data_IF_844750317029
#
_entry.id   IF_844750317029
#
_cell.length_a   1.000
_cell.length_b   1.000
_cell.length_c   1.000
_cell.angle_alpha   90.00
_cell.angle_beta   90.00
_cell.angle_gamma   90.00
#
_symmetry.space_group_name_H-M   'P 1'
#
loop_
_entity.id
_entity.type
_entity.pdbx_description
1 polymer ?
#
# COMPACT_ATOMS: atom_id res chain seq x y z
N UNK A 1 -6.32 -37.70 -21.95
CA UNK A 1 -6.49 -37.04 -21.36
C UNK A 1 -6.70 -36.07 -21.12
N UNK A 2 -7.66 -35.92 -19.57
CA UNK A 2 -7.76 -34.27 -19.31
C UNK A 2 -7.26 -33.87 -18.55
N UNK A 3 -6.59 -33.27 -19.09
CA UNK A 3 -5.47 -31.87 -18.13
C UNK A 3 -7.02 -31.10 -17.74
N UNK A 4 -7.21 -30.94 -16.59
CA UNK A 4 -8.00 -29.95 -15.78
C UNK A 4 -7.22 -29.16 -15.63
N UNK A 5 -6.96 -27.90 -16.15
CA UNK A 5 -6.28 -27.04 -15.48
C UNK A 5 -7.23 -26.16 -14.01
N UNK A 6 -5.71 -26.58 -13.15
CA UNK A 6 -6.54 -25.71 -11.91
C UNK A 6 -7.21 -24.50 -12.34
N UNK A 7 -8.84 -24.25 -11.57
CA UNK A 7 -8.70 -22.65 -11.72
C UNK A 7 -7.94 -21.62 -11.31
N UNK A 8 -7.36 -20.82 -12.00
CA UNK A 8 -6.54 -19.69 -11.59
C UNK A 8 -7.26 -18.47 -10.80
N UNK A 9 -7.37 -17.67 -10.12
CA UNK A 9 -7.50 -17.24 -9.04
C UNK A 9 -6.78 -15.58 -9.76
N UNK A 10 -7.49 -14.81 -9.55
CA UNK A 10 -7.12 -13.23 -10.03
C UNK A 10 -8.15 -12.74 -8.29
N UNK A 11 -7.12 -11.66 -7.83
CA UNK A 11 -7.86 -11.02 -7.04
C UNK A 11 -7.52 -9.30 -7.12
N UNK A 12 -8.52 -8.54 -6.51
CA UNK A 12 -8.66 -7.38 -7.07
C UNK A 12 -8.66 -6.94 -5.65
N UNK A 13 -7.85 -5.81 -4.98
CA UNK A 13 -7.60 -5.29 -3.33
C UNK A 13 -8.18 -4.06 -3.96
N UNK A 14 -9.37 -3.62 -3.56
CA UNK A 14 -9.68 -1.83 -3.56
C UNK A 14 -8.65 -1.11 -2.76
N UNK A 15 -9.03 0.70 -2.94
CA UNK A 15 -8.57 1.57 -1.92
C UNK A 15 -9.68 1.64 -0.81
N UNK A 16 -9.30 2.75 0.19
CA UNK A 16 -10.73 2.41 1.18
C UNK A 16 -9.75 2.68 2.49
N UNK A 17 -8.65 3.48 2.29
CA UNK A 17 -7.90 4.07 3.61
C UNK A 17 -7.49 2.98 5.12
N UNK A 18 -8.19 3.26 6.04
CA UNK A 18 -8.01 2.27 7.20
C UNK A 18 -9.03 0.97 6.78
N UNK A 19 -10.37 1.51 5.98
CA UNK A 19 -11.19 -0.02 5.66
C UNK A 19 -10.55 -1.32 4.64
N UNK A 20 -9.18 -0.51 4.06
CA UNK A 20 -8.73 -1.76 3.34
C UNK A 20 -7.89 -2.43 4.12
N UNK A 21 -8.10 -2.23 5.26
CA UNK A 21 -7.32 -3.89 6.36
C UNK A 21 -8.43 -4.51 6.58
N UNK A 22 -9.33 -4.76 6.21
CA UNK A 22 -10.25 -5.77 6.28
C UNK A 22 -9.85 -6.74 4.36
N UNK A 23 -8.68 -6.15 4.19
CA UNK A 23 -8.15 -7.23 3.21
C UNK A 23 -7.46 -8.35 3.91
N UNK A 24 -6.69 -8.13 4.82
CA UNK A 24 -6.07 -9.24 5.77
C UNK A 24 -6.97 -10.11 5.88
N UNK A 25 -8.09 -10.47 6.70
CA UNK A 25 -8.76 -11.27 6.85
C UNK A 25 -9.09 -12.09 5.50
N UNK A 26 -9.63 -11.31 4.65
CA UNK A 26 -10.05 -12.12 3.41
C UNK A 26 -8.63 -13.06 3.32
N UNK A 27 -7.07 -12.28 2.92
CA UNK A 27 -6.50 -13.11 2.37
C UNK A 27 -6.17 -14.15 3.35
N UNK A 28 -6.19 -13.75 5.25
CA UNK A 28 -6.31 -15.42 6.28
C UNK A 28 -7.31 -16.41 5.49
N UNK A 29 -8.72 -15.89 5.07
CA UNK A 29 -9.32 -16.80 4.77
C UNK A 29 -9.00 -17.90 3.67
N UNK A 30 -8.45 -17.28 2.51
CA UNK A 30 -7.66 -17.81 1.43
C UNK A 30 -6.55 -18.62 1.61
N UNK A 31 -5.50 -17.94 2.66
CA UNK A 31 -4.59 -19.25 3.23
C UNK A 31 -4.98 -20.27 3.78
N UNK A 32 -6.18 -20.07 4.49
CA UNK A 32 -7.13 -21.43 5.86
C UNK A 32 -7.60 -22.09 4.26
N UNK A 33 -7.90 -21.46 3.76
CA UNK A 33 -8.63 -22.62 2.26
C UNK A 33 -7.29 -23.18 1.41
N UNK A 34 -6.47 -22.73 1.36
CA UNK A 34 -5.51 -23.31 0.65
C UNK A 34 -5.06 -22.80 -1.31
N UNK A 35 -6.15 -21.74 -0.81
CA UNK A 35 -6.37 -21.32 -2.24
C UNK A 35 -5.07 -20.20 -2.07
N UNK A 36 -4.56 -19.92 -3.39
CA UNK A 36 -3.54 -19.11 -3.73
C UNK A 36 -4.25 -18.38 -5.20
N UNK A 37 -3.73 -17.20 -5.21
CA UNK A 37 -3.73 -15.97 -6.30
C UNK A 37 -2.82 -16.01 -7.32
N UNK A 38 -3.27 -16.76 -8.53
CA UNK A 38 -2.66 -16.22 -9.68
C UNK A 38 -1.75 -15.29 -10.34
N UNK A 39 -2.87 -13.66 -9.75
CA UNK A 39 -2.23 -12.33 -10.31
C UNK A 39 -3.06 -11.75 -8.80
N UNK A 40 -2.38 -10.77 -8.86
CA UNK A 40 -2.96 -9.68 -7.79
C UNK A 40 -3.10 -8.33 -8.39
N UNK A 41 -4.66 -7.19 -8.06
CA UNK A 41 -3.88 -6.42 -8.42
C UNK A 41 -4.51 -5.85 -7.24
N UNK A 42 -4.14 -4.00 -7.07
CA UNK A 42 -4.19 -3.19 -5.94
C UNK A 42 -4.28 -1.93 -6.04
N UNK A 43 -5.35 -0.94 -5.48
CA UNK A 43 -5.29 0.55 -5.64
C UNK A 43 -4.98 0.77 -4.04
N UNK A 44 -4.15 1.52 -3.85
CA UNK A 44 -4.03 2.44 -2.28
C UNK A 44 -3.76 1.56 -1.68
N UNK A 45 -4.21 1.38 -0.12
CA UNK A 45 -4.16 0.57 0.73
C UNK A 45 -4.06 -1.16 0.17
N UNK A 46 -5.20 -1.20 -1.03
CA UNK A 46 -4.89 -2.44 -1.47
C UNK A 46 -3.64 -3.05 -2.15
N UNK A 47 -3.04 -1.98 -3.09
CA UNK A 47 -1.65 -2.20 -3.43
C UNK A 47 -1.06 -1.95 -2.66
N UNK A 48 -1.02 -1.95 -1.34
CA UNK A 48 0.18 -1.84 -0.08
C UNK A 48 0.27 -3.57 0.61
N UNK A 49 -1.03 -3.67 0.60
CA UNK A 49 -1.71 -4.86 1.86
C UNK A 49 -0.90 -5.81 0.69
N UNK A 50 -1.61 -5.59 -0.68
CA UNK A 50 -1.45 -7.10 -1.98
C UNK A 50 0.08 -6.90 -2.45
N UNK A 51 0.58 -5.88 -1.93
CA UNK A 51 2.25 -6.24 -2.40
C UNK A 51 2.96 -6.83 -1.20
N UNK A 52 2.76 -7.17 -0.22
CA UNK A 52 3.03 -7.80 1.12
C UNK A 52 2.75 -9.75 0.73
N UNK A 53 1.32 -9.90 -0.11
CA UNK A 53 0.93 -10.82 0.07
C UNK A 53 1.81 -11.21 -1.33
N UNK A 54 1.52 -10.59 -2.43
CA UNK A 54 2.37 -10.60 -3.69
C UNK A 54 3.98 -11.16 -3.78
N UNK A 55 4.48 -10.75 -2.12
CA UNK A 55 6.22 -10.73 -1.72
C UNK A 55 6.05 -12.04 -1.27
N UNK A 56 4.54 -12.65 -0.71
CA UNK A 56 4.60 -14.38 0.04
C UNK A 56 4.53 -14.02 1.51
N UNK A 57 4.41 -12.45 1.84
CA UNK A 57 3.54 -13.12 3.48
C UNK A 57 2.48 -13.67 3.32
N UNK A 58 2.30 -14.44 4.48
CA UNK A 58 0.52 -15.10 4.70
C UNK A 58 -0.04 -13.52 5.69
N UNK A 59 -1.30 -14.16 5.29
CA UNK A 59 -2.16 -13.34 5.76
C UNK A 59 -2.07 -13.08 7.12
N UNK A 60 -1.35 -13.78 8.29
CA UNK A 60 -1.33 -13.99 9.86
C UNK A 60 0.42 -12.82 9.74
N UNK A 61 0.82 -13.03 8.77
CA UNK A 61 2.29 -12.22 8.87
C UNK A 61 1.68 -10.72 8.24
N UNK A 62 0.57 -10.24 7.76
CA UNK A 62 0.30 -8.77 6.92
C UNK A 62 -0.24 -8.44 8.51
N UNK A 63 -1.07 -9.18 9.36
CA UNK A 63 -2.20 -8.71 10.36
C UNK A 63 -0.93 -8.43 11.06
N UNK A 64 0.14 -9.40 11.54
CA UNK A 64 1.07 -9.26 13.03
C UNK A 64 1.80 -7.65 12.25
N UNK A 65 2.34 -7.49 11.37
CA UNK A 65 3.34 -6.61 10.58
C UNK A 65 2.35 -5.21 10.67
N UNK A 66 0.75 -5.14 10.31
CA UNK A 66 0.30 -4.09 10.35
C UNK A 66 -0.06 -3.08 11.35
N UNK A 67 -0.13 -3.98 12.59
CA UNK A 67 -0.65 -3.86 13.76
C UNK A 67 0.72 -3.29 14.48
N UNK A 68 1.83 -3.63 14.01
CA UNK A 68 3.28 -2.98 14.57
C UNK A 68 3.50 -2.08 14.00
N UNK A 69 3.17 -1.60 12.70
CA UNK A 69 3.59 -0.56 12.00
C UNK A 69 2.12 0.49 12.55
N UNK A 70 0.74 0.59 12.89
CA UNK A 70 0.14 1.31 13.46
C UNK A 70 0.26 1.61 14.64
N UNK A 71 0.97 0.43 15.59
CA UNK A 71 0.90 0.65 17.25
C UNK A 71 2.16 2.25 17.12
N UNK A 72 2.96 1.80 15.92
CA UNK A 72 4.10 2.91 16.09
C UNK A 72 3.99 4.15 15.71
N UNK A 73 3.15 3.82 14.64
CA UNK A 73 2.67 5.21 14.18
C UNK A 73 1.89 6.32 15.17
N UNK A 74 0.60 5.35 15.78
CA UNK A 74 0.03 6.30 16.86
C UNK A 74 0.87 7.03 17.85
N UNK A 75 1.87 5.44 18.26
CA UNK A 75 2.86 6.32 19.44
C UNK A 75 3.77 7.95 18.41
N UNK A 76 3.66 7.47 17.60
CA UNK A 76 4.61 8.49 17.07
C UNK A 76 3.79 10.01 17.05
N UNK A 77 2.36 9.78 16.34
CA UNK A 77 1.32 10.81 16.13
C UNK A 77 1.01 11.25 17.82
N UNK A 78 0.97 10.17 18.59
CA UNK A 78 0.43 11.00 20.24
C UNK A 78 1.48 11.59 20.62
N UNK A 79 2.74 11.24 20.72
CA UNK A 79 4.09 12.08 20.68
C UNK A 79 4.07 13.66 20.15
N UNK A 80 3.55 13.45 18.95
CA UNK A 80 3.97 14.83 18.26
C UNK A 80 2.60 15.70 18.36
N UNK A 81 1.46 15.62 18.87
CA UNK A 81 0.00 15.81 19.44
C UNK A 81 0.79 16.15 20.18
N UNK A 82 1.81 15.34 21.80
CA UNK A 82 1.50 15.95 23.14
C UNK A 82 2.82 17.37 22.86
N UNK A 83 3.70 17.19 22.31
CA UNK A 83 4.15 18.75 21.83
C UNK A 83 3.88 19.91 20.98
N UNK A 84 2.87 19.90 20.14
CA UNK A 84 2.06 20.44 19.29
C UNK A 84 1.27 21.41 20.00
N UNK A 85 0.66 21.06 20.76
CA UNK A 85 -0.06 21.84 22.37
C UNK A 85 0.07 23.01 22.60
N UNK A 86 1.72 22.38 22.89
CA UNK A 86 2.47 24.05 23.51
C UNK A 86 3.28 24.81 22.57
N UNK A 87 2.56 24.93 21.27
CA UNK A 87 2.76 25.29 20.04
C UNK A 87 2.20 25.96 19.00
N UNK A 88 0.97 25.95 19.39
CA UNK A 88 -0.12 25.90 18.26
C UNK A 88 -0.69 26.96 17.64
N UNK A 89 0.00 28.05 18.52
CA UNK A 89 -0.56 29.74 18.08
C UNK A 89 0.18 30.29 16.78
N UNK A 90 1.46 29.60 16.53
CA UNK A 90 2.29 30.44 15.27
C UNK A 90 2.18 29.53 14.38
N UNK A 91 1.41 28.34 14.12
CA UNK A 91 1.70 27.49 12.79
C UNK A 91 0.55 28.05 11.79
N UNK A 92 -0.42 28.18 12.72
CA UNK A 92 -1.95 28.33 11.94
C UNK A 92 -2.22 29.84 11.17
N UNK A 93 -1.02 30.61 11.40
CA UNK A 93 -0.61 32.05 10.89
C UNK A 93 -0.18 31.79 9.20
N UNK A 94 0.18 30.82 9.02
CA UNK A 94 1.02 30.56 7.58
C UNK A 94 0.85 29.65 6.63
N UNK A 95 -0.15 29.27 6.59
CA UNK A 95 -0.81 28.09 5.22
C UNK A 95 -0.14 27.37 4.97
N UNK A 96 0.96 27.09 5.74
CA UNK A 96 1.60 25.86 5.31
C UNK A 96 1.06 24.59 5.12
N UNK A 97 0.25 24.02 4.20
CA UNK A 97 0.09 22.98 3.56
C UNK A 97 0.59 21.88 4.11
N UNK A 98 1.11 20.73 5.12
CA UNK A 98 1.82 20.19 5.50
C UNK A 98 1.55 18.55 4.88
N UNK A 99 1.69 18.85 3.70
CA UNK A 99 1.32 17.41 3.01
C UNK A 99 2.50 16.36 3.53
N UNK A 100 1.79 15.09 3.68
CA UNK A 100 2.63 14.14 3.82
C UNK A 100 3.52 13.21 2.69
N UNK A 101 4.63 13.31 2.60
CA UNK A 101 5.12 11.99 1.47
C UNK A 101 4.27 10.96 1.86
N UNK A 102 3.86 10.23 0.65
CA UNK A 102 3.18 8.78 0.57
C UNK A 102 4.11 7.98 0.45
N UNK A 103 5.60 8.39 0.22
CA UNK A 103 6.67 7.18 0.11
C UNK A 103 7.42 7.51 1.52
N UNK A 104 7.06 7.93 2.37
CA UNK A 104 7.07 7.55 3.95
C UNK A 104 5.94 6.56 5.06
N UNK A 105 4.87 6.24 4.14
CA UNK A 105 3.78 5.90 4.64
C UNK A 105 4.32 4.75 3.85
N UNK A 106 5.03 4.08 2.74
CA UNK A 106 4.98 3.01 2.11
C UNK A 106 6.76 2.15 2.90
N UNK A 107 7.50 3.26 3.53
CA UNK A 107 8.64 3.01 3.87
C UNK A 107 8.54 2.27 5.32
N UNK A 108 7.68 3.09 5.97
CA UNK A 108 7.62 2.73 7.29
C UNK A 108 6.64 1.27 7.40
N UNK A 109 5.73 1.04 6.83
CA UNK A 109 4.52 -0.32 6.21
C UNK A 109 5.34 -1.10 5.41
N UNK A 110 6.60 -0.99 4.23
CA UNK A 110 7.24 -2.21 4.22
C UNK A 110 8.77 -2.62 4.71
N UNK A 111 8.64 -3.87 4.83
CA UNK A 111 9.87 -4.27 5.52
C UNK A 111 11.18 -3.58 4.94
N UNK A 112 12.58 -3.39 5.49
CA UNK A 112 13.69 -3.27 4.69
C UNK A 112 14.03 -3.97 3.92
N UNK A 113 13.90 -5.44 4.26
CA UNK A 113 14.16 -6.78 3.05
C UNK A 113 12.62 -6.58 1.98
N UNK A 114 12.38 -6.08 1.72
CA UNK A 114 10.86 -6.02 1.21
C UNK A 114 11.69 -6.08 -0.74
N UNK A 115 11.17 -6.70 -1.39
CA UNK A 115 11.54 -6.62 -2.99
C UNK A 115 11.36 -5.21 -3.60
N UNK A 116 12.47 -5.16 -4.45
CA UNK A 116 12.93 -3.56 -4.83
C UNK A 116 11.78 -3.56 -6.44
N UNK A 117 11.89 -3.99 -6.68
CA UNK A 117 11.14 -4.75 -7.94
C UNK A 117 9.62 -5.89 -7.95
N UNK A 118 9.23 -5.54 -8.92
CA UNK A 118 7.68 -6.42 -9.46
C UNK A 118 8.58 -7.76 -9.91
N UNK A 119 9.55 -7.53 -10.86
CA UNK A 119 9.88 -9.23 -10.91
C UNK A 119 10.33 -9.62 -10.05
N UNK A 120 10.80 -8.92 -8.62
CA UNK A 120 11.25 -10.26 -7.75
C UNK A 120 10.09 -10.40 -6.68
N UNK A 121 8.59 -10.68 -7.19
CA UNK A 121 7.41 -11.08 -6.35
C UNK A 121 7.22 -12.29 -6.48
N UNK A 122 6.79 -12.96 -5.77
CA UNK A 122 6.41 -14.22 -5.96
C UNK A 122 5.15 -14.93 -6.68
N UNK A 123 4.29 -13.56 -6.44
CA UNK A 123 3.09 -13.08 -7.71
C UNK A 123 3.01 -12.37 -8.33
N UNK A 124 2.29 -11.87 -9.67
CA UNK A 124 2.34 -10.73 -10.45
C UNK A 124 1.43 -9.55 -9.78
N UNK A 125 1.54 -8.82 -9.45
CA UNK A 125 0.88 -7.16 -8.81
C UNK A 125 1.10 -6.56 -9.96
N UNK A 126 -0.17 -5.93 -9.97
CA UNK A 126 -0.58 -4.85 -10.51
C UNK A 126 -1.10 -3.37 -10.04
N UNK A 127 -0.35 -2.67 -9.77
CA UNK A 127 -0.31 -1.94 -8.67
C UNK A 127 -1.21 -0.59 -10.10
N UNK A 128 -2.44 -0.45 -9.33
CA UNK A 128 -3.55 1.07 -10.48
C UNK A 128 -3.60 2.25 -9.35
N UNK A 129 -2.94 3.34 -10.23
CA UNK A 129 -2.82 4.43 -10.26
C UNK A 129 -3.58 5.42 -11.15
N UNK A 130 -3.66 6.78 -10.67
CA UNK A 130 -4.55 7.97 -11.27
C UNK A 130 -3.19 8.72 -11.35
N UNK A 131 -3.00 9.15 -12.83
CA UNK A 131 -2.31 9.98 -13.49
C UNK A 131 -2.51 11.46 -13.21
N UNK A 132 -2.15 11.98 -12.62
CA UNK A 132 -3.14 13.34 -11.90
C UNK A 132 -3.12 14.52 -13.06
N UNK A 133 -2.30 14.87 -14.33
CA UNK A 133 -2.41 15.33 -14.99
C UNK A 133 -3.35 14.97 -16.26
N UNK A 134 -3.06 14.00 -16.95
CA UNK A 134 -3.84 13.48 -17.80
C UNK A 134 -5.49 12.90 -17.28
N UNK A 135 -5.12 12.66 -15.76
CA UNK A 135 -6.74 12.32 -15.01
C UNK A 135 -7.07 10.53 -15.75
N UNK A 136 -6.26 10.02 -16.49
CA UNK A 136 -5.91 8.76 -16.89
C UNK A 136 -5.63 7.51 -15.49
N UNK A 137 -6.33 6.20 -16.04
CA UNK A 137 -5.75 5.35 -15.12
C UNK A 137 -4.18 4.75 -15.37
N UNK A 138 -3.12 4.58 -14.72
CA UNK A 138 -2.15 4.28 -14.97
C UNK A 138 -1.91 2.46 -14.02
N UNK A 139 -1.26 1.51 -14.88
CA UNK A 139 -1.32 0.63 -14.20
C UNK A 139 0.54 0.34 -14.27
N UNK A 140 1.03 -0.36 -13.05
CA UNK A 140 2.23 -0.51 -12.78
C UNK A 140 2.32 -1.75 -12.78
N UNK A 141 3.02 -2.74 -13.05
CA UNK A 141 3.27 -4.02 -13.00
C UNK A 141 5.11 -4.23 -13.49
N UNK A 142 5.74 -3.25 -13.44
CA UNK A 142 6.86 -3.39 -13.89
C UNK A 142 7.92 -2.25 -13.40
N UNK A 143 9.04 -2.18 -13.22
CA UNK A 143 10.02 -2.05 -12.26
C UNK A 143 10.32 -1.43 -10.83
N UNK A 144 9.81 -0.42 -10.89
CA UNK A 144 10.52 -0.52 -8.80
C UNK A 144 8.80 -0.33 -8.35
N UNK A 145 8.97 -0.97 -7.31
CA UNK A 145 8.02 -1.29 -6.18
C UNK A 145 7.44 0.13 -5.52
N UNK A 146 8.30 0.50 -4.95
CA UNK A 146 7.51 1.51 -3.61
C UNK A 146 7.87 2.81 -4.62
N UNK A 147 7.98 3.20 -5.44
CA UNK A 147 7.54 4.64 -6.24
C UNK A 147 6.04 3.93 -6.56
N UNK A 148 5.84 2.78 -7.42
CA UNK A 148 4.60 2.69 -8.14
C UNK A 148 3.35 2.41 -6.95
N UNK A 149 4.26 2.11 -5.69
CA UNK A 149 2.42 2.20 -4.68
C UNK A 149 2.49 3.24 -3.65
N UNK A 150 3.45 3.94 -4.12
CA UNK A 150 3.54 5.46 -3.37
C UNK A 150 2.66 6.23 -4.06
N UNK A 151 2.69 6.69 -5.50
CA UNK A 151 1.79 7.17 -6.12
C UNK A 151 0.34 6.33 -6.51
N UNK A 152 0.07 5.23 -5.90
CA UNK A 152 -1.28 4.58 -5.95
C UNK A 152 -1.71 5.21 -4.76
N UNK A 153 -1.07 5.79 -3.52
CA UNK A 153 -1.60 5.84 -2.57
C UNK A 153 -1.91 7.47 -2.40
N UNK A 154 -1.28 8.25 -3.33
CA UNK A 154 -1.30 9.35 -3.09
C UNK A 154 -2.21 10.46 -3.75
N UNK A 155 -2.84 9.94 -2.46
CA UNK A 155 -3.85 10.83 -2.44
C UNK A 155 -4.15 12.44 -2.24
N UNK A 156 -4.40 13.40 -3.30
CA UNK A 156 -4.51 14.95 -3.59
C UNK A 156 -4.84 15.05 -2.31
N UNK A 157 -4.62 16.47 -2.56
CA UNK A 157 -4.78 17.52 -0.78
C UNK A 157 -3.97 16.62 0.52
N UNK A 158 -3.64 15.25 0.64
CA UNK A 158 -3.38 15.08 1.65
C UNK A 158 -1.67 14.43 1.88
N UNK A 159 -1.21 14.45 0.63
CA UNK A 159 0.02 13.68 -0.25
C UNK A 159 0.26 14.62 -0.87
N UNK A 160 2.01 15.04 -1.56
CA UNK A 160 2.63 15.14 -2.36
C UNK A 160 2.36 14.51 -3.48
N UNK A 161 2.52 14.68 -4.92
CA UNK A 161 2.23 14.11 -6.21
C UNK A 161 3.62 13.05 -6.18
N UNK A 162 3.48 11.63 -6.83
CA UNK A 162 4.63 11.23 -6.99
C UNK A 162 5.19 11.50 -8.33
N UNK A 163 6.19 11.74 -8.72
CA UNK A 163 6.77 11.47 -9.82
C UNK A 163 7.28 10.12 -10.30
N UNK A 164 6.84 9.05 -11.16
CA UNK A 164 6.97 7.92 -11.53
C UNK A 164 7.02 7.45 -12.88
N UNK A 165 8.10 6.91 -13.94
CA UNK A 165 7.61 6.78 -15.21
C UNK A 165 7.00 7.83 -16.45
N UNK A 166 7.70 8.80 -15.46
CA UNK A 166 6.75 10.09 -16.22
C UNK A 166 5.31 10.40 -16.25
N UNK A 167 4.57 9.97 -15.18
CA UNK A 167 3.56 10.27 -14.40
C UNK A 167 3.35 10.63 -13.45
#
# INVERSE_FOLDING_TARGET
MNTSSEPKIGVALGGGSARGLTHIPYIEAMDELGLKPSVISGTSIGALIGSGWASGMSGRELREHSFEVLGTLRTIASRLWATQIRGLGGLLKNGISMQIEATSVVDAFLPDNFPLEFKDLKVPLYVVATDFQSWHQVVFNSGLLRPAISGSLAIPSFFKPVIYNNH
#
